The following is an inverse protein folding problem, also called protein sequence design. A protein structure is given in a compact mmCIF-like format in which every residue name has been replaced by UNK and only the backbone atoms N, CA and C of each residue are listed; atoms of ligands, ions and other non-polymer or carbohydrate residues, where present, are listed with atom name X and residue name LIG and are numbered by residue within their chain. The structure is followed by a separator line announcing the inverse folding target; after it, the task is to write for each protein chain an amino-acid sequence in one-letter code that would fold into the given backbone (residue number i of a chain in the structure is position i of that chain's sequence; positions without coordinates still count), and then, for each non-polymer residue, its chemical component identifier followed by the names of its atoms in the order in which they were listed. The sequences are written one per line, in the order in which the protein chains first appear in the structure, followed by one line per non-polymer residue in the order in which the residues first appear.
data_IF_509165448407
#
_entry.id   IF_509165448407
#
_cell.length_a   1.000
_cell.length_b   1.000
_cell.length_c   1.000
_cell.angle_alpha   90.00
_cell.angle_beta   90.00
_cell.angle_gamma   90.00
#
_symmetry.space_group_name_H-M   'P 1'
#
loop_
_entity.id
_entity.type
_entity.pdbx_description
1 polymer ?
#
# COMPACT_ATOMS: atom_id res chain seq x y z
N UNK A 1 -36.86 8.49 -3.76
CA UNK A 1 -36.25 8.82 -2.35
C UNK A 1 -37.03 7.55 -1.79
N UNK A 2 -38.20 7.73 -1.12
CA UNK A 2 -39.14 6.98 -0.62
C UNK A 2 -38.64 5.75 -0.47
N UNK A 3 -38.29 4.53 -1.53
CA UNK A 3 -38.13 3.22 -1.92
C UNK A 3 -36.57 3.02 -1.23
N UNK A 4 -35.97 4.33 -0.99
CA UNK A 4 -34.52 3.81 -0.48
C UNK A 4 -35.08 3.89 0.89
N UNK A 5 -35.06 4.82 1.69
CA UNK A 5 -35.66 5.12 2.91
C UNK A 5 -36.60 4.30 3.58
N UNK A 6 -37.33 3.41 2.89
CA UNK A 6 -38.65 2.08 2.85
C UNK A 6 -37.42 0.77 3.94
N UNK A 7 -36.38 1.14 2.67
CA UNK A 7 -35.13 -0.48 2.97
C UNK A 7 -34.24 -0.29 4.56
N UNK A 8 -34.34 0.96 4.11
CA UNK A 8 -33.69 1.83 5.73
C UNK A 8 -34.01 1.52 6.95
N UNK A 9 -35.31 1.83 6.72
CA UNK A 9 -36.78 1.87 7.64
C UNK A 9 -36.76 0.74 8.44
N UNK A 10 -36.94 -0.42 7.44
CA UNK A 10 -37.14 -1.92 7.48
C UNK A 10 -35.16 -2.41 8.92
N UNK A 11 -34.71 -2.06 8.03
CA UNK A 11 -33.10 -2.60 8.83
C UNK A 11 -33.24 -1.72 10.25
N UNK A 12 -33.53 -0.02 10.80
CA UNK A 12 -34.03 0.26 12.28
C UNK A 12 -35.29 -0.56 12.80
N UNK A 13 -36.73 -0.79 12.29
CA UNK A 13 -37.39 -1.73 12.50
C UNK A 13 -36.63 -3.34 13.03
N UNK A 14 -35.89 -3.43 12.62
CA UNK A 14 -34.93 -4.94 13.11
C UNK A 14 -33.99 -4.80 14.02
N UNK A 15 -34.28 -3.54 14.19
CA UNK A 15 -32.62 -3.36 15.15
C UNK A 15 -31.66 -3.65 14.60
N UNK A 16 -31.08 -3.33 13.90
CA UNK A 16 -29.86 -3.59 12.92
C UNK A 16 -29.21 -2.16 12.62
N UNK A 17 -28.09 -2.14 13.04
CA UNK A 17 -27.03 -0.67 12.26
C UNK A 17 -27.11 -0.52 10.61
N UNK A 18 -27.60 0.26 10.01
CA UNK A 18 -27.81 0.69 7.98
C UNK A 18 -26.17 1.28 7.99
N UNK A 19 -25.69 0.51 6.94
CA UNK A 19 -24.83 1.42 6.43
C UNK A 19 -24.69 1.60 5.11
N UNK A 20 -25.01 2.32 4.82
CA UNK A 20 -25.67 3.44 3.50
C UNK A 20 -24.53 3.80 2.73
N UNK A 21 -24.59 3.10 1.47
CA UNK A 21 -23.33 3.66 0.61
C UNK A 21 -24.22 4.71 -0.56
N UNK A 22 -23.62 5.75 -0.55
CA UNK A 22 -24.02 6.88 -1.40
C UNK A 22 -22.77 6.77 -2.77
N UNK A 23 -23.17 5.26 -3.67
CA UNK A 23 -22.60 5.36 -4.66
C UNK A 23 -22.46 6.25 -5.24
N UNK A 24 -20.98 6.48 -6.16
CA UNK A 24 -21.02 7.40 -7.08
C UNK A 24 -21.22 8.67 -7.13
N UNK A 25 -21.05 9.30 -5.18
CA UNK A 25 -21.44 10.35 -4.58
C UNK A 25 -20.01 11.22 -6.19
N UNK A 26 -19.52 11.11 -5.98
CA UNK A 26 -18.18 11.79 -7.09
C UNK A 26 -19.04 12.68 -8.32
N UNK A 27 -19.97 11.74 -8.65
CA UNK A 27 -20.77 12.46 -9.56
C UNK A 27 -22.14 13.11 -9.65
N UNK A 28 -22.76 12.57 -7.74
CA UNK A 28 -23.96 12.53 -7.70
C UNK A 28 -24.69 14.03 -7.58
N UNK A 29 -25.84 14.39 -7.76
CA UNK A 29 -26.56 15.89 -7.35
C UNK A 29 -26.56 16.18 -6.08
N UNK A 30 -25.26 16.62 -5.25
CA UNK A 30 -25.18 16.59 -3.83
C UNK A 30 -26.04 17.44 -3.22
N UNK A 31 -26.47 18.34 -3.60
CA UNK A 31 -27.47 19.68 -2.81
C UNK A 31 -28.41 19.09 -2.81
N UNK A 32 -28.72 18.83 -4.03
CA UNK A 32 -30.30 18.45 -4.91
C UNK A 32 -30.80 16.90 -4.34
N UNK A 33 -29.61 16.10 -4.08
CA UNK A 33 -29.88 14.37 -3.80
C UNK A 33 -29.67 14.28 -2.46
N UNK A 34 -28.24 14.42 -2.69
CA UNK A 34 -27.09 13.61 -1.49
C UNK A 34 -27.19 14.11 -0.08
N UNK A 35 -27.83 15.78 -0.03
CA UNK A 35 -28.05 15.91 1.37
C UNK A 35 -29.34 16.03 1.78
N UNK A 36 -30.40 16.36 1.17
CA UNK A 36 -31.45 15.49 1.79
C UNK A 36 -31.79 14.86 1.70
N UNK A 37 -30.94 13.74 1.26
CA UNK A 37 -31.32 12.16 1.50
C UNK A 37 -30.91 11.96 2.53
N UNK A 38 -29.79 12.00 3.03
CA UNK A 38 -28.48 12.13 4.26
C UNK A 38 -29.40 12.81 5.64
N UNK A 39 -30.31 13.97 5.33
CA UNK A 39 -30.61 14.48 6.60
C UNK A 39 -31.68 13.78 6.98
N UNK A 40 -32.66 12.93 6.16
CA UNK A 40 -33.59 12.15 6.63
C UNK A 40 -32.74 10.62 6.74
N UNK A 41 -31.37 10.25 6.66
CA UNK A 41 -31.37 8.96 6.99
C UNK A 41 -31.03 9.49 8.80
N UNK A 42 -30.22 10.89 8.67
CA UNK A 42 -29.80 11.16 10.56
C UNK A 42 -31.15 11.29 11.03
N UNK A 43 -32.35 12.08 10.35
CA UNK A 43 -33.89 11.99 11.47
C UNK A 43 -33.99 10.63 11.84
N UNK A 44 -34.00 9.72 10.77
CA UNK A 44 -34.23 8.17 11.20
C UNK A 44 -33.60 7.32 12.23
N UNK A 45 -32.43 7.88 11.97
CA UNK A 45 -31.27 7.37 12.86
C UNK A 45 -31.75 7.98 14.71
N UNK A 46 -31.48 8.92 14.73
CA UNK A 46 -31.89 9.40 15.82
C UNK A 46 -33.28 8.92 16.32
N UNK A 47 -34.59 9.26 15.82
CA UNK A 47 -35.63 8.36 15.73
C UNK A 47 -35.54 6.89 16.73
N UNK A 48 -34.64 6.16 16.20
CA UNK A 48 -34.48 4.98 16.28
C UNK A 48 -33.62 4.87 17.08
N UNK A 49 -32.46 5.62 17.55
CA UNK A 49 -31.59 5.69 18.45
C UNK A 49 -30.78 4.91 18.06
N UNK A 50 -30.72 4.38 16.79
CA UNK A 50 -29.64 3.00 16.04
C UNK A 50 -28.39 4.25 15.26
N UNK A 51 -27.54 4.22 15.47
CA UNK A 51 -26.40 4.77 14.51
C UNK A 51 -26.72 4.62 12.97
N UNK A 52 -26.44 5.44 12.09
CA UNK A 52 -26.43 5.17 10.53
C UNK A 52 -24.84 5.34 10.01
N UNK A 53 -24.34 4.67 9.28
CA UNK A 53 -22.89 4.89 8.74
C UNK A 53 -23.32 5.20 7.52
N UNK A 54 -22.98 6.49 7.15
CA UNK A 54 -22.89 6.85 5.67
C UNK A 54 -21.28 6.75 4.92
N UNK A 55 -21.52 6.08 4.03
CA UNK A 55 -20.31 5.67 3.28
C UNK A 55 -20.07 6.82 2.02
N UNK A 56 -19.23 7.55 1.99
CA UNK A 56 -18.93 8.60 0.49
C UNK A 56 -18.02 7.41 -0.69
N UNK A 57 -19.20 6.93 -1.71
CA UNK A 57 -18.40 6.20 -2.59
C UNK A 57 -17.92 6.59 -4.03
N UNK A 58 -16.54 7.30 -4.26
CA UNK A 58 -15.95 7.32 -4.84
C UNK A 58 -15.99 6.03 -6.20
N UNK A 59 -16.56 5.70 -6.72
CA UNK A 59 -17.11 4.44 -7.53
C UNK A 59 -16.20 4.24 -8.58
N UNK A 60 -15.55 5.53 -9.98
CA UNK A 60 -14.78 5.75 -10.97
C UNK A 60 -13.49 6.36 -10.33
N UNK A 61 -13.18 6.63 -8.97
CA UNK A 61 -12.33 7.18 -8.72
C UNK A 61 -11.64 8.81 -8.99
N UNK A 62 -12.85 9.56 -9.42
CA UNK A 62 -12.83 10.49 -9.93
C UNK A 62 -12.59 11.86 -8.81
N UNK A 63 -12.66 11.29 -7.50
CA UNK A 63 -12.89 12.44 -6.41
C UNK A 63 -11.41 12.90 -6.89
N UNK A 64 -10.56 14.15 -6.21
CA UNK A 64 -10.27 15.30 -6.22
C UNK A 64 -9.54 15.74 -4.60
N UNK A 65 -8.46 15.54 -4.46
CA UNK A 65 -8.07 15.56 -2.98
C UNK A 65 -7.78 17.32 -2.76
N UNK A 66 -7.97 18.06 -3.37
CA UNK A 66 -7.97 19.36 -3.27
C UNK A 66 -8.59 20.38 -2.98
N UNK A 67 -8.59 21.37 -1.79
CA UNK A 67 -9.00 22.24 -1.04
C UNK A 67 -10.62 23.20 -2.11
N UNK A 68 -9.65 23.77 -3.03
CA UNK A 68 -10.75 24.07 -4.14
C UNK A 68 -11.08 23.65 -5.13
N UNK A 69 -11.48 22.50 -5.37
CA UNK A 69 -12.23 21.87 -6.16
C UNK A 69 -13.74 21.79 -5.89
N UNK A 70 -14.51 22.20 -7.07
CA UNK A 70 -15.71 21.72 -7.26
C UNK A 70 -16.48 20.81 -6.75
N UNK A 71 -18.16 20.53 -5.99
CA UNK A 71 -18.62 19.68 -6.15
C UNK A 71 -18.87 19.74 -7.13
N UNK A 72 -19.83 18.10 -7.72
CA UNK A 72 -19.14 16.50 -6.89
C UNK A 72 -17.91 16.35 -7.25
N UNK A 73 -16.81 17.06 -7.52
CA UNK A 73 -15.30 16.09 -7.65
C UNK A 73 -14.98 16.39 -6.31
N UNK A 74 -15.16 17.10 -5.34
CA UNK A 74 -14.07 17.38 -4.64
C UNK A 74 -14.55 16.88 -3.28
N UNK A 75 -13.32 16.10 -3.07
CA UNK A 75 -13.80 14.83 -1.67
C UNK A 75 -13.49 15.68 -0.44
N UNK A 76 -12.95 17.00 -0.54
CA UNK A 76 -12.71 17.76 1.17
C UNK A 76 -14.65 18.38 1.14
N UNK A 77 -14.84 19.12 -0.30
CA UNK A 77 -16.22 19.71 -0.18
C UNK A 77 -17.34 18.36 -0.19
N UNK A 78 -17.08 17.06 0.05
CA UNK A 78 -17.90 16.04 0.23
C UNK A 78 -18.10 15.62 1.49
N UNK A 79 -17.09 15.55 2.16
CA UNK A 79 -16.87 14.87 3.69
C UNK A 79 -17.25 16.09 4.69
N UNK A 80 -16.80 17.34 4.33
CA UNK A 80 -17.44 18.78 5.09
C UNK A 80 -18.44 19.05 4.90
N UNK A 81 -19.47 18.92 3.64
CA UNK A 81 -20.76 18.67 3.46
C UNK A 81 -21.69 17.91 4.36
N UNK A 82 -21.12 16.81 4.37
CA UNK A 82 -21.58 15.72 5.05
C UNK A 82 -22.27 15.71 6.67
N UNK A 83 -20.36 16.47 7.09
CA UNK A 83 -20.86 17.01 8.41
C UNK A 83 -21.79 18.03 8.43
N UNK A 84 -21.58 19.33 7.25
CA UNK A 84 -22.21 20.44 8.33
C UNK A 84 -23.38 21.20 7.26
N UNK A 85 -23.65 20.30 6.63
CA UNK A 85 -24.96 20.26 5.99
C UNK A 85 -26.23 19.13 6.02
N UNK A 86 -25.28 18.31 6.60
CA UNK A 86 -25.85 16.66 7.08
C UNK A 86 -25.91 16.33 8.52
N UNK A 87 -24.97 17.46 9.56
CA UNK A 87 -25.19 17.08 11.21
C UNK A 87 -24.85 15.40 11.11
N UNK A 88 -23.58 14.60 10.04
CA UNK A 88 -23.52 13.62 10.43
C UNK A 88 -22.14 13.45 11.03
N UNK A 89 -22.41 12.50 12.58
CA UNK A 89 -20.94 12.74 13.23
C UNK A 89 -19.71 11.83 12.80
N UNK A 90 -18.35 12.81 12.93
CA UNK A 90 -17.53 11.87 12.24
C UNK A 90 -17.16 10.53 12.10
N UNK A 91 -17.51 9.69 13.39
CA UNK A 91 -17.32 8.25 13.73
C UNK A 91 -18.40 7.47 12.82
N UNK A 92 -19.42 7.97 12.63
CA UNK A 92 -20.73 7.41 11.10
C UNK A 92 -20.20 7.60 9.82
N UNK A 93 -19.07 8.79 9.64
CA UNK A 93 -18.66 8.80 8.26
C UNK A 93 -17.48 7.91 7.74
N UNK A 94 -17.73 7.20 6.44
CA UNK A 94 -16.62 6.69 5.71
C UNK A 94 -16.25 7.11 4.21
N UNK A 95 -14.85 6.99 4.08
CA UNK A 95 -14.87 7.67 2.75
C UNK A 95 -14.25 5.59 2.14
N UNK A 96 -14.79 5.35 -0.02
CA UNK A 96 -14.82 4.02 -0.18
C UNK A 96 -14.08 4.90 -1.27
N UNK A 97 -12.87 4.69 -2.34
CA UNK A 97 -12.51 4.76 -3.43
C UNK A 97 -12.01 4.22 -4.35
N UNK A 98 -12.03 4.31 -5.39
CA UNK A 98 -11.35 3.73 -6.22
C UNK A 98 -9.91 4.65 -7.55
N UNK A 99 -9.11 2.85 -7.77
CA UNK A 99 -7.83 3.30 -7.95
C UNK A 99 -7.37 4.00 -9.51
N UNK A 100 -8.52 4.10 -10.19
CA UNK A 100 -8.53 4.32 -11.76
C UNK A 100 -7.78 5.60 -12.49
N UNK A 101 -7.81 6.91 -11.51
CA UNK A 101 -6.60 8.01 -11.45
C UNK A 101 -5.08 7.67 -10.74
N UNK A 102 -4.85 6.77 -9.93
CA UNK A 102 -4.20 6.89 -9.35
C UNK A 102 -4.30 7.79 -7.61
N UNK A 103 -5.45 7.78 -7.47
CA UNK A 103 -5.81 9.11 -6.68
C UNK A 103 -6.39 8.63 -5.09
N UNK A 104 -6.30 7.07 -5.42
CA UNK A 104 -7.48 6.04 -4.15
C UNK A 104 -6.37 6.80 -2.44
N UNK A 105 -4.95 6.26 -2.29
CA UNK A 105 -4.65 6.65 -1.46
C UNK A 105 -4.64 7.77 -0.81
N UNK A 106 -4.56 9.27 -1.85
CA UNK A 106 -4.26 10.22 -1.50
C UNK A 106 -5.97 11.01 -1.19
N UNK A 107 -6.56 10.60 -1.89
CA UNK A 107 -8.38 10.69 -1.85
C UNK A 107 -8.96 10.23 -0.06
N UNK A 108 -8.22 9.31 0.06
CA UNK A 108 -8.52 8.47 1.01
C UNK A 108 -7.99 9.17 2.73
N UNK A 109 -6.57 9.55 2.22
CA UNK A 109 -6.10 10.67 3.55
C UNK A 109 -6.89 11.98 3.72
N UNK A 110 -6.83 12.30 2.54
CA UNK A 110 -7.72 14.03 2.63
C UNK A 110 -9.32 13.32 3.06
N UNK A 111 -10.09 12.85 3.01
CA UNK A 111 -11.44 12.20 3.67
C UNK A 111 -11.49 12.12 4.94
N UNK A 112 -9.66 11.54 5.85
CA UNK A 112 -9.38 11.64 6.82
C UNK A 112 -9.57 13.13 7.49
N UNK A 113 -8.31 13.62 7.03
CA UNK A 113 -8.09 14.66 7.11
C UNK A 113 -9.15 15.93 7.36
N UNK A 114 -10.59 15.65 6.87
CA UNK A 114 -11.96 16.54 6.24
C UNK A 114 -12.67 16.07 7.51
N UNK A 115 -12.39 14.77 8.56
CA UNK A 115 -13.16 14.36 9.43
C UNK A 115 -13.88 12.92 8.91
N UNK A 116 -13.64 11.82 8.13
CA UNK A 116 -14.14 10.63 7.58
C UNK A 116 -13.50 9.90 8.91
N UNK A 117 -14.02 8.92 9.88
CA UNK A 117 -13.05 8.36 10.73
C UNK A 117 -13.06 6.94 9.98
N UNK A 118 -13.59 6.98 8.85
CA UNK A 118 -13.12 4.97 8.51
C UNK A 118 -12.71 4.89 7.16
N UNK A 119 -11.94 4.57 6.28
CA UNK A 119 -11.91 4.49 5.10
C UNK A 119 -11.71 2.96 4.73
N UNK A 120 -12.56 2.62 3.52
CA UNK A 120 -12.44 1.32 3.35
C UNK A 120 -11.02 0.77 2.50
N UNK A 121 -10.39 -0.49 2.80
CA UNK A 121 -9.71 -0.46 1.98
C UNK A 121 -9.67 -2.09 1.14
N UNK A 122 -8.73 -2.46 0.86
CA UNK A 122 -8.43 -4.29 0.51
C UNK A 122 -6.54 -4.14 0.52
N UNK A 123 -6.31 -5.49 0.66
CA UNK A 123 -5.54 -5.91 0.84
C UNK A 123 -4.76 -6.04 -0.41
N UNK A 124 -3.62 -5.30 -1.12
CA UNK A 124 -2.96 -4.75 -1.83
C UNK A 124 -3.48 -4.18 -2.79
N UNK A 125 -4.77 -3.22 -2.49
CA UNK A 125 -5.97 -2.36 -3.19
C UNK A 125 -5.96 -3.82 -3.82
N UNK A 126 -6.63 -5.08 -4.21
CA UNK A 126 -6.98 -5.70 -5.27
C UNK A 126 -8.58 -4.90 -5.00
N UNK A 127 -9.60 -4.88 -5.91
CA UNK A 127 -10.60 -5.03 -6.69
C UNK A 127 -11.10 -4.52 -8.12
N UNK A 128 -12.23 -4.13 -7.99
CA UNK A 128 -12.74 -3.59 -9.48
C UNK A 128 -11.53 -3.00 -9.89
N UNK A 129 -11.40 -3.42 -11.40
CA UNK A 129 -10.56 -2.40 -12.67
C UNK A 129 -9.59 -2.50 -12.20
N UNK A 130 -8.94 -1.16 -11.91
CA UNK A 130 -7.53 -0.50 -11.23
C UNK A 130 -7.38 -0.77 -9.50
N UNK A 131 -8.17 -1.20 -9.07
CA UNK A 131 -8.46 -1.92 -7.78
C UNK A 131 -8.65 -0.82 -6.58
N UNK A 132 -9.03 -0.65 -5.40
CA UNK A 132 -9.17 -0.32 -4.19
C UNK A 132 -8.54 0.80 -3.77
N UNK A 133 -8.86 0.60 -2.37
CA UNK A 133 -7.45 1.78 -1.50
C UNK A 133 -6.21 0.34 -0.67
N UNK A 134 -5.58 0.37 -1.37
CA UNK A 134 -4.48 -0.33 -0.51
C UNK A 134 -4.60 0.03 1.01
N UNK A 135 -4.60 -1.68 1.79
CA UNK A 135 -4.77 -1.53 3.14
C UNK A 135 -3.13 -0.96 4.19
N UNK A 136 -2.31 -1.61 3.27
CA UNK A 136 -1.13 -1.16 3.92
C UNK A 136 -0.60 -0.14 3.53
N UNK A 137 -1.09 0.84 2.88
CA UNK A 137 -0.93 2.48 2.33
C UNK A 137 -1.31 3.00 3.24
N UNK A 138 -2.76 2.35 3.63
CA UNK A 138 -3.24 3.70 4.70
C UNK A 138 -2.94 3.17 6.14
N UNK A 139 -2.18 2.25 6.59
CA UNK A 139 -1.59 1.52 7.85
C UNK A 139 -0.08 2.65 7.93
N UNK A 140 0.67 2.78 7.08
CA UNK A 140 1.71 3.37 6.80
C UNK A 140 1.18 4.81 7.23
N UNK A 141 0.17 5.70 6.35
CA UNK A 141 -0.63 6.95 6.16
C UNK A 141 -0.60 7.18 7.27
N UNK A 142 -1.75 6.32 8.41
CA UNK A 142 -2.42 6.48 9.88
C UNK A 142 -0.98 6.89 10.34
N UNK A 143 0.34 5.79 10.37
CA UNK A 143 1.12 5.74 11.27
C UNK A 143 1.78 7.51 11.28
N UNK A 144 1.79 7.41 9.21
CA UNK A 144 2.57 9.45 9.62
C UNK A 144 1.67 10.76 9.91
N UNK A 145 0.36 9.97 9.75
CA UNK A 145 -0.03 11.42 10.43
C UNK A 145 -0.62 11.40 11.80
N UNK A 146 -0.40 10.15 12.47
CA UNK A 146 -0.57 10.00 14.04
C UNK A 146 0.55 10.09 14.97
N UNK A 147 1.89 9.60 14.16
CA UNK A 147 3.20 9.25 15.15
C UNK A 147 3.02 7.96 15.87
N UNK A 148 2.04 6.96 15.38
CA UNK A 148 2.32 5.93 16.29
C UNK A 148 1.20 5.02 15.31
N UNK A 149 1.28 3.18 15.36
CA UNK A 149 0.59 2.61 14.19
C UNK A 149 -0.79 2.28 15.74
N UNK A 150 -0.97 2.70 16.86
CA UNK A 150 -2.01 2.46 17.82
C UNK A 150 -2.41 1.28 17.74
N UNK A 151 -1.14 0.53 18.20
CA UNK A 151 -1.30 -1.00 17.98
C UNK A 151 -1.38 -1.77 16.54
N UNK A 152 -1.02 -1.39 15.83
CA UNK A 152 -1.28 -2.40 14.56
C UNK A 152 0.53 -3.02 14.40
N UNK A 153 0.35 -3.82 13.97
CA UNK A 153 1.69 -4.82 14.01
C UNK A 153 2.17 -4.43 12.30
N UNK A 154 2.43 -3.58 11.83
CA UNK A 154 3.19 -3.55 10.44
C UNK A 154 4.04 -4.48 9.88
N UNK A 155 4.81 -5.52 10.89
CA UNK A 155 5.39 -6.55 9.61
C UNK A 155 4.45 -7.35 9.31
N UNK A 156 3.40 -7.64 9.82
CA UNK A 156 2.44 -8.47 8.69
C UNK A 156 1.60 -8.05 7.50
N UNK A 157 2.46 -6.49 7.31
CA UNK A 157 2.22 -6.39 5.70
C UNK A 157 2.99 -7.43 4.62
N UNK A 158 3.87 -7.84 4.99
CA UNK A 158 4.78 -8.92 4.41
C UNK A 158 4.30 -10.26 4.57
N UNK A 159 3.94 -10.44 5.24
CA UNK A 159 3.35 -11.74 5.60
C UNK A 159 1.85 -12.00 4.90
N UNK A 160 1.19 -10.82 4.74
CA UNK A 160 0.09 -10.78 3.20
C UNK A 160 0.47 -10.95 1.94
N UNK A 161 1.85 -10.67 1.89
CA UNK A 161 2.59 -10.59 0.66
C UNK A 161 3.14 -11.53 0.27
N UNK A 162 3.41 -12.56 1.00
CA UNK A 162 3.94 -13.87 1.43
C UNK A 162 3.07 -14.95 1.05
N UNK A 163 1.56 -14.77 1.81
CA UNK A 163 0.50 -15.15 1.66
C UNK A 163 -0.32 -14.91 0.23
N UNK A 164 -0.20 -14.41 -0.61
CA UNK A 164 -1.18 -13.84 -1.52
C UNK A 164 -0.70 -14.55 -3.00
N UNK A 165 1.17 -14.53 -2.71
CA UNK A 165 1.95 -14.92 -3.73
C UNK A 165 2.09 -16.37 -3.53
N UNK A 166 2.24 -17.13 -2.09
CA UNK A 166 2.39 -18.21 -1.94
C UNK A 166 1.36 -19.27 -2.05
N UNK A 167 -0.23 -18.85 -1.44
CA UNK A 167 -1.68 -19.35 -1.15
C UNK A 167 -2.19 -18.87 -2.35
N UNK A 168 -2.72 -18.05 -2.45
CA UNK A 168 -3.03 -17.10 -3.71
C UNK A 168 -2.79 -17.62 -5.01
N UNK A 169 -1.46 -17.55 -4.98
CA UNK A 169 -1.21 -18.18 -6.84
C UNK A 169 -1.32 -16.27 -7.23
N UNK A 170 -1.25 -14.87 -6.68
CA UNK A 170 -1.08 -13.59 -6.73
C UNK A 170 0.36 -13.43 -7.19
N UNK A 171 0.47 -12.99 -8.61
CA UNK A 171 1.72 -12.09 -9.09
C UNK A 171 1.54 -10.42 -8.50
N UNK A 172 2.52 -10.77 -7.05
CA UNK A 172 3.08 -9.11 -6.77
C UNK A 172 3.81 -8.28 -7.86
N UNK A 173 3.68 -7.16 -8.27
CA UNK A 173 4.14 -6.22 -9.57
C UNK A 173 5.43 -6.19 -8.35
N UNK A 174 6.86 -5.99 -8.93
CA UNK A 174 8.68 -5.87 -8.22
C UNK A 174 8.28 -4.46 -7.71
N UNK A 175 7.60 -3.64 -8.01
CA UNK A 175 8.08 -2.43 -7.41
C UNK A 175 6.61 -1.81 -6.83
N UNK A 176 5.94 -3.03 -6.66
CA UNK A 176 5.05 -2.34 -5.31
C UNK A 176 5.27 -2.11 -4.02
N UNK A 177 4.68 -0.52 -3.55
CA UNK A 177 5.28 -0.09 -2.34
C UNK A 177 5.31 -1.22 -1.19
N UNK A 178 5.84 -1.20 -0.24
CA UNK A 178 6.22 -2.20 0.92
C UNK A 178 6.25 -3.65 0.78
N UNK A 179 5.46 -3.63 -0.11
CA UNK A 179 5.42 -5.45 -0.87
C UNK A 179 6.34 -6.33 -2.03
N UNK A 180 6.27 -5.22 -2.71
CA UNK A 180 7.20 -5.46 -4.10
C UNK A 180 8.65 -6.07 -3.51
N UNK A 181 8.92 -7.05 -4.57
CA UNK A 181 10.31 -7.32 -3.72
C UNK A 181 11.50 -6.61 -4.40
N UNK A 182 11.37 -5.18 -4.92
CA UNK A 182 12.25 -4.56 -5.41
C UNK A 182 11.76 -3.30 -4.95
N UNK A 183 11.12 -2.75 -4.06
CA UNK A 183 10.46 -1.57 -3.67
C UNK A 183 11.98 -1.03 -3.02
N UNK A 184 12.37 -1.74 -1.62
CA UNK A 184 13.56 -1.46 -0.81
C UNK A 184 14.90 -2.35 -1.66
N UNK A 185 14.96 -1.82 -3.13
CA UNK A 185 16.00 -2.45 -3.46
C UNK A 185 17.03 -1.31 -4.21
N UNK A 186 18.08 -1.05 -3.83
CA UNK A 186 18.98 0.18 -4.32
C UNK A 186 20.11 -0.09 -5.23
N UNK A 187 20.76 0.51 -6.45
CA UNK A 187 21.50 0.10 -7.18
C UNK A 187 22.85 0.06 -6.63
N UNK A 188 23.48 -0.92 -6.84
CA UNK A 188 24.99 -1.07 -6.36
C UNK A 188 25.74 -0.09 -6.62
N UNK A 189 27.07 0.37 -6.41
CA UNK A 189 27.99 1.70 -6.39
C UNK A 189 27.87 2.16 -5.38
N UNK A 190 27.62 3.50 -5.54
CA UNK A 190 27.61 4.29 -4.81
C UNK A 190 26.92 4.37 -3.61
N UNK A 191 25.64 3.78 -4.42
CA UNK A 191 24.21 3.82 -3.19
C UNK A 191 24.74 2.80 -2.45
N UNK A 192 24.76 1.52 -2.82
CA UNK A 192 25.05 0.49 -1.95
C UNK A 192 26.34 0.50 -1.02
N UNK A 193 27.43 1.34 -1.16
CA UNK A 193 28.51 1.71 -0.44
C UNK A 193 27.81 3.02 0.38
N UNK A 194 26.74 3.89 0.10
CA UNK A 194 26.49 4.16 1.52
C UNK A 194 25.23 3.83 2.06
N UNK A 195 24.89 2.54 1.61
CA UNK A 195 23.82 1.64 2.35
C UNK A 195 24.82 0.94 3.75
N UNK A 196 25.71 0.39 3.16
CA UNK A 196 26.85 -0.37 3.52
C UNK A 196 27.17 0.49 5.10
N UNK A 197 27.49 2.08 5.11
CA UNK A 197 27.99 2.97 6.12
C UNK A 197 27.20 2.95 7.05
N UNK A 198 26.01 3.11 6.49
CA UNK A 198 24.69 4.18 7.04
C UNK A 198 23.53 3.66 6.52
N UNK A 199 22.71 2.89 6.97
CA UNK A 199 21.64 2.28 6.12
C UNK A 199 20.72 3.68 6.44
N UNK A 200 20.39 4.66 7.14
CA UNK A 200 19.70 6.02 6.93
C UNK A 200 19.32 6.55 5.67
N UNK A 201 21.14 6.75 5.05
CA UNK A 201 21.41 7.30 3.72
C UNK A 201 20.53 6.97 2.69
N UNK A 202 20.21 5.52 2.55
CA UNK A 202 19.38 5.28 1.44
C UNK A 202 18.53 4.25 1.70
N UNK A 203 18.01 3.58 2.51
CA UNK A 203 16.80 2.98 3.41
C UNK A 203 16.16 4.48 3.31
N UNK A 204 14.74 4.28 2.63
CA UNK A 204 13.55 5.11 2.96
C UNK A 204 12.94 5.16 4.07
N UNK A 205 12.49 4.49 5.05
CA UNK A 205 12.59 4.32 6.34
C UNK A 205 13.23 2.91 7.12
N UNK A 206 12.72 2.36 8.24
CA UNK A 206 13.59 1.63 8.72
C UNK A 206 12.66 0.03 8.34
N UNK A 207 12.58 0.04 7.11
CA UNK A 207 11.62 -1.17 6.82
C UNK A 207 12.26 -2.99 7.04
N UNK A 208 13.55 -2.68 7.85
CA UNK A 208 13.85 -4.21 8.17
C UNK A 208 12.99 -4.19 9.95
N UNK A 209 12.88 -3.15 10.96
CA UNK A 209 11.87 -2.98 11.35
C UNK A 209 10.57 -3.38 11.76
N UNK A 210 9.98 -2.27 10.20
CA UNK A 210 9.04 -1.84 10.23
C UNK A 210 8.17 -3.22 9.64
N UNK A 211 8.27 -3.32 8.79
CA UNK A 211 7.98 -4.82 7.62
C UNK A 211 8.59 -5.91 7.58
N UNK A 212 9.58 -6.80 8.39
CA UNK A 212 10.47 -7.63 8.39
C UNK A 212 10.57 -7.84 7.17
N UNK A 213 11.48 -6.91 6.37
CA UNK A 213 12.09 -6.19 5.28
C UNK A 213 13.61 -5.70 5.02
N UNK A 214 14.46 -6.28 5.48
CA UNK A 214 15.73 -5.16 5.04
C UNK A 214 16.07 -4.87 3.64
N UNK A 215 16.98 -3.93 3.86
CA UNK A 215 16.91 -2.66 2.75
C UNK A 215 18.46 -4.13 2.00
N UNK A 216 18.30 -3.99 0.32
CA UNK A 216 18.88 -4.93 -0.18
C UNK A 216 19.67 -4.04 -1.49
N UNK A 217 20.25 -4.63 -1.99
CA UNK A 217 21.17 -4.21 -3.50
C UNK A 217 20.91 -5.12 -4.58
N UNK A 218 20.74 -4.03 -5.86
CA UNK A 218 20.80 -4.54 -6.98
C UNK A 218 22.00 -4.69 -7.93
N UNK A 219 22.60 -6.06 -8.02
CA UNK A 219 24.20 -6.66 -9.00
C UNK A 219 23.78 -5.83 -10.53
N UNK A 220 25.17 -4.26 -10.80
CA UNK A 220 24.99 -4.64 -11.94
C UNK A 220 26.11 -4.20 -12.06
N UNK A 221 26.97 -3.57 -13.53
CA UNK A 221 28.14 -2.83 -14.19
C UNK A 221 29.23 -3.00 -12.68
N UNK A 222 28.38 -2.05 -11.88
CA UNK A 222 29.25 -0.92 -10.57
C UNK A 222 29.30 -1.73 -9.76
N UNK A 223 29.20 -3.24 -9.61
CA UNK A 223 28.95 -3.66 -8.42
C UNK A 223 30.65 -4.31 -7.81
N UNK A 224 30.52 -3.86 -6.51
CA UNK A 224 31.85 -4.01 -6.07
C UNK A 224 32.20 -5.50 -5.56
N UNK A 225 33.11 -5.92 -5.43
CA UNK A 225 33.05 -7.64 -4.55
C UNK A 225 31.92 -7.79 -3.13
N UNK A 226 32.32 -6.30 -2.31
CA UNK A 226 31.64 -6.35 -1.08
C UNK A 226 30.09 -5.82 -1.34
N UNK A 227 29.59 -5.54 -2.59
CA UNK A 227 28.34 -4.93 -2.45
C UNK A 227 27.29 -6.51 -2.90
N UNK A 228 28.57 -7.51 -4.01
CA UNK A 228 27.80 -8.78 -4.03
C UNK A 228 28.02 -9.81 -3.05
N UNK A 229 29.02 -9.84 -2.31
CA UNK A 229 29.01 -10.62 -0.86
C UNK A 229 27.84 -9.90 0.30
N UNK A 230 27.59 -8.91 0.21
CA UNK A 230 26.01 -8.41 0.54
C UNK A 230 24.98 -8.71 0.27
N UNK A 231 24.76 -8.54 -0.92
CA UNK A 231 23.23 -9.09 -1.79
C UNK A 231 23.36 -10.83 -1.77
N UNK A 232 24.40 -11.62 -1.15
CA UNK A 232 23.98 -13.41 -1.14
C UNK A 232 23.85 -13.09 -0.01
N UNK A 233 24.40 -12.32 1.05
CA UNK A 233 23.61 -12.76 2.50
C UNK A 233 22.73 -12.59 3.07
N UNK A 234 22.20 -11.01 2.26
CA UNK A 234 20.96 -10.90 2.20
C UNK A 234 19.74 -11.38 1.76
N UNK A 235 20.13 -11.46 0.00
CA UNK A 235 19.08 -12.67 -0.45
C UNK A 235 19.04 -13.51 0.22
N UNK A 236 19.98 -14.53 0.51
CA UNK A 236 19.70 -15.90 1.05
C UNK A 236 19.61 -15.77 2.83
N UNK A 237 19.56 -14.70 2.96
CA UNK A 237 19.26 -14.58 4.83
C UNK A 237 20.19 -15.74 5.53
N UNK A 238 21.69 -15.19 5.17
CA UNK A 238 22.23 -16.12 5.70
C UNK A 238 22.54 -15.94 7.32
N UNK A 239 22.39 -16.23 8.39
CA UNK A 239 22.94 -16.64 9.52
C UNK A 239 24.20 -16.21 9.80
N UNK A 240 24.47 -15.20 10.95
CA UNK A 240 26.04 -14.63 10.99
C UNK A 240 26.84 -16.05 11.02
N UNK A 241 27.08 -16.81 11.17
CA UNK A 241 27.47 -18.11 11.13
C UNK A 241 28.10 -18.53 9.83
N UNK A 242 26.97 -18.22 8.63
CA UNK A 242 26.81 -18.31 7.26
C UNK A 242 27.57 -17.62 6.15
N UNK A 243 27.26 -16.53 6.96
CA UNK A 243 27.61 -15.16 6.09
C UNK A 243 29.36 -15.40 5.57
N UNK A 244 28.69 -14.87 4.10
CA UNK A 244 30.53 -14.77 3.19
C UNK A 244 30.68 -13.32 3.12
N UNK A 245 32.02 -13.12 3.20
CA UNK A 245 32.86 -11.74 2.96
C UNK A 245 33.35 -11.70 1.45
N UNK A 246 33.69 -10.76 1.10
CA UNK A 246 34.22 -10.21 -0.05
C UNK A 246 35.23 -10.77 -1.24
N UNK A 247 35.67 -11.87 0.00
CA UNK A 247 36.96 -12.79 -0.49
C UNK A 247 36.38 -14.16 -0.74
N UNK A 248 35.37 -14.46 -0.36
CA UNK A 248 34.69 -15.92 -1.07
C UNK A 248 35.05 -15.81 -1.94
N UNK A 249 35.20 -17.29 -2.54
CA UNK A 249 35.17 -17.52 -4.24
C UNK A 249 34.36 -17.66 -4.60
N UNK A 250 33.24 -18.07 -4.43
CA UNK A 250 31.44 -17.52 -5.44
C UNK A 250 31.54 -16.07 -5.60
N UNK A 251 32.20 -14.84 -4.75
CA UNK A 251 31.84 -13.90 -4.82
C UNK A 251 33.05 -13.09 -6.12
N UNK A 252 33.84 -13.69 -6.34
CA UNK A 252 34.94 -13.58 -7.25
C UNK A 252 34.97 -14.46 -8.67
N UNK A 253 34.07 -15.25 -8.64
CA UNK A 253 33.13 -16.22 -9.62
C UNK A 253 32.42 -15.18 -9.92
N UNK A 254 30.92 -14.91 -9.13
CA UNK A 254 30.19 -13.72 -9.14
C UNK A 254 30.26 -12.98 -10.32
N UNK A 255 31.59 -11.97 -9.64
CA UNK A 255 32.06 -10.59 -10.67
C UNK A 255 32.45 -11.06 -12.03
N UNK A 256 33.43 -11.96 -11.96
CA UNK A 256 33.81 -12.27 -13.28
C UNK A 256 32.21 -12.50 -14.56
N UNK A 257 31.29 -13.24 -13.79
CA UNK A 257 30.73 -13.50 -14.63
C UNK A 257 29.60 -12.17 -14.91
N UNK A 258 29.27 -11.18 -13.95
CA UNK A 258 28.68 -9.58 -14.06
C UNK A 258 29.30 -9.12 -15.14
N UNK A 259 30.57 -9.23 -14.76
CA UNK A 259 31.31 -8.43 -15.82
C UNK A 259 31.36 -8.71 -17.51
N UNK A 260 31.40 -10.00 -17.82
CA UNK A 260 31.61 -10.52 -18.85
C UNK A 260 30.10 -10.22 -19.57
N UNK A 261 28.82 -10.09 -18.92
CA UNK A 261 27.40 -9.71 -19.09
C UNK A 261 27.99 -8.43 -19.64
N UNK A 262 28.18 -7.81 -19.02
CA UNK A 262 27.91 -6.13 -19.53
C UNK A 262 28.86 -5.72 -20.45
N UNK A 263 30.15 -6.57 -20.67
CA UNK A 263 31.29 -6.46 -21.62
C UNK A 263 30.68 -7.22 -22.86
N UNK A 264 29.56 -8.11 -23.38
CA UNK A 264 28.97 -8.49 -23.84
C UNK A 264 27.89 -7.51 -24.69
N UNK A 265 28.02 -6.36 -24.06
CA UNK A 265 26.67 -5.24 -24.24
C UNK A 265 25.45 -5.09 -23.26
N UNK A 266 25.43 -5.58 -22.42
CA UNK A 266 24.39 -5.57 -21.84
C UNK A 266 24.30 -4.20 -21.56
N UNK A 267 22.96 -3.68 -21.38
CA UNK A 267 22.63 -2.13 -20.67
C UNK A 267 21.46 -2.32 -19.38
N UNK A 268 20.95 -3.34 -19.47
CA UNK A 268 20.14 -3.59 -18.20
C UNK A 268 21.03 -4.08 -16.74
N UNK A 269 20.09 -3.83 -15.89
CA UNK A 269 20.17 -4.62 -14.36
C UNK A 269 19.72 -5.78 -14.68
N UNK A 270 20.75 -6.45 -13.99
CA UNK A 270 20.61 -8.03 -13.40
C UNK A 270 19.21 -8.15 -12.72
N UNK A 271 18.33 -9.28 -13.37
CA UNK A 271 17.42 -9.39 -12.52
C UNK A 271 17.88 -10.51 -11.74
N UNK A 272 16.78 -10.34 -10.29
CA UNK A 272 17.11 -11.67 -9.28
C UNK A 272 17.23 -12.80 -9.60
N UNK A 273 16.25 -13.35 -10.79
CA UNK A 273 16.36 -14.57 -11.11
C UNK A 273 18.05 -15.00 -11.77
N UNK A 274 18.81 -14.36 -12.26
CA UNK A 274 19.73 -14.64 -13.06
C UNK A 274 20.59 -14.68 -12.24
N UNK A 275 20.45 -13.97 -11.65
CA UNK A 275 22.03 -13.71 -10.00
C UNK A 275 21.62 -15.25 -9.48
N UNK A 276 20.55 -15.62 -9.12
CA UNK A 276 20.03 -16.75 -8.38
C UNK A 276 20.69 -17.97 -9.03
N UNK A 277 20.09 -18.16 -10.41
CA UNK A 277 20.55 -18.94 -11.20
C UNK A 277 22.01 -19.95 -11.16
N UNK A 278 22.31 -18.31 -11.30
CA UNK A 278 24.17 -18.11 -12.20
C UNK A 278 24.42 -18.73 -10.07
N UNK A 279 24.59 -18.43 -9.30
CA UNK A 279 24.85 -19.03 -7.97
C UNK A 279 24.57 -20.25 -7.81
N UNK A 280 23.42 -20.93 -8.34
CA UNK A 280 22.92 -22.26 -8.43
C UNK A 280 24.03 -23.05 -9.22
N UNK A 281 24.51 -22.72 -9.87
CA UNK A 281 25.47 -23.24 -10.89
C UNK A 281 26.90 -23.09 -10.57
N UNK A 282 27.55 -22.14 -9.66
CA UNK A 282 28.82 -21.22 -9.47
C UNK A 282 29.15 -22.21 -8.11
N UNK A 283 27.68 -23.00 -7.35
CA UNK A 283 27.91 -23.18 -5.93
C UNK A 283 27.67 -24.67 -5.40
N UNK A 284 27.14 -25.05 -6.53
CA UNK A 284 26.58 -26.32 -6.92
C UNK A 284 25.38 -26.52 -5.50
N UNK A 285 24.14 -25.30 -5.35
CA UNK A 285 23.19 -25.42 -4.72
C UNK A 285 24.01 -25.22 -3.07
N UNK A 286 24.65 -24.83 -2.87
CA UNK A 286 25.36 -24.21 -1.61
C UNK A 286 24.35 -23.61 -0.43
N UNK A 287 23.27 -22.86 -1.22
CA UNK A 287 22.49 -22.14 -0.50
C UNK A 287 21.00 -22.25 -1.13
N UNK A 288 19.93 -23.03 0.01
CA UNK A 288 18.64 -23.29 -0.55
C UNK A 288 17.63 -21.89 -0.84
N UNK A 289 17.10 -22.07 -1.75
CA UNK A 289 16.14 -21.13 -1.87
C UNK A 289 15.03 -20.92 -0.80
N UNK A 290 14.53 -19.98 -0.31
CA UNK A 290 13.79 -20.00 0.65
C UNK A 290 12.02 -19.91 -0.04
#
# INVERSE_FOLDING_TARGET
MEHYLATVADAFEAGVMPRCHLEDITRADFYGFVVPFVNELMRMSADAKIPVRIRACDTMGYGVPYPEVAIPRSVPGIIYGLQHYSDVPSEMLEWHGHNDFYKAVSNATTAWLYGASGVNCSLLGIGERTGNIPLEAMVMEYASLRGSFDGMDPTVITEIAEYFEHNIGYRIPTMTPFVGKSFNVTRAGIHADGLLKDEEIYNIFDTGKLLNRPASVMLGKSSGLAGIAYWINENYRLTESERIDKHDPLVAQLKAWIDSEYESGRQTALAIHEVEEKIEELSGARFRRL
#
